data_IF_994770346449
#
_entry.id   IF_994770346449
#
_cell.length_a   1.000
_cell.length_b   1.000
_cell.length_c   1.000
_cell.angle_alpha   90.00
_cell.angle_beta   90.00
_cell.angle_gamma   90.00
#
_symmetry.space_group_name_H-M   'P 1'
#
loop_
_entity.id
_entity.type
_entity.pdbx_description
1 polymer ?
#
# COMPACT_ATOMS: atom_id res chain seq x y z
N UNK A 1 15.79 59.28 -9.85
CA UNK A 1 15.80 57.82 -8.34
C UNK A 1 14.24 58.26 -7.74
N UNK A 2 14.10 59.48 -7.10
CA UNK A 2 13.07 60.07 -6.15
C UNK A 2 11.49 59.52 -6.93
N UNK A 3 11.65 60.16 -8.02
CA UNK A 3 10.22 59.77 -9.09
C UNK A 3 9.80 58.72 -9.54
N UNK A 4 10.99 57.71 -10.00
CA UNK A 4 11.06 55.87 -10.14
C UNK A 4 10.08 55.58 -8.68
N UNK A 5 10.82 55.73 -7.39
CA UNK A 5 10.29 55.50 -6.31
C UNK A 5 9.11 55.45 -6.25
N UNK A 6 8.23 56.68 -6.21
CA UNK A 6 6.58 56.94 -6.67
C UNK A 6 6.16 55.91 -7.29
N UNK A 7 6.69 56.28 -8.26
CA UNK A 7 5.80 55.51 -9.55
C UNK A 7 5.91 53.92 -9.24
N UNK A 8 7.11 53.21 -8.79
CA UNK A 8 6.95 51.93 -8.16
C UNK A 8 5.92 51.83 -6.72
N UNK A 9 5.54 52.80 -5.75
CA UNK A 9 4.97 52.49 -4.75
C UNK A 9 3.31 52.83 -4.83
N UNK A 10 3.22 53.44 -5.83
CA UNK A 10 1.72 53.49 -6.65
C UNK A 10 1.26 52.21 -7.41
N UNK A 11 2.26 51.57 -7.99
CA UNK A 11 1.87 50.28 -9.03
C UNK A 11 2.04 49.48 -7.38
N UNK A 12 2.56 49.47 -6.71
CA UNK A 12 2.53 48.12 -5.35
C UNK A 12 1.50 48.65 -4.35
N UNK A 13 0.83 49.38 -4.54
CA UNK A 13 -0.41 49.92 -3.70
C UNK A 13 -1.47 49.74 -4.40
N UNK A 14 -1.49 50.14 -5.60
CA UNK A 14 -2.88 49.96 -6.61
C UNK A 14 -2.98 48.53 -7.09
N UNK A 15 -2.06 47.77 -7.31
CA UNK A 15 -1.99 46.55 -8.19
C UNK A 15 -2.26 45.40 -6.57
N UNK A 16 -1.66 45.78 -5.50
CA UNK A 16 -1.54 44.83 -4.92
C UNK A 16 -0.11 43.82 -4.35
N UNK A 17 0.53 44.56 -5.49
CA UNK A 17 2.06 44.32 -5.03
C UNK A 17 2.70 43.94 -3.78
N UNK A 18 2.40 44.75 -2.84
CA UNK A 18 2.71 44.35 -1.64
C UNK A 18 2.17 43.51 -0.83
N UNK A 19 0.91 43.06 -1.21
CA UNK A 19 -0.06 41.65 -1.00
C UNK A 19 0.31 40.60 -1.78
N UNK A 20 0.96 40.68 -2.36
CA UNK A 20 2.07 39.48 -3.35
C UNK A 20 3.32 39.20 -2.64
N UNK A 21 3.99 40.33 -2.41
CA UNK A 21 4.84 39.68 -1.92
C UNK A 21 5.13 39.29 -0.73
N UNK A 22 4.32 39.83 0.34
CA UNK A 22 4.16 39.25 1.90
C UNK A 22 3.50 37.85 1.77
N UNK A 23 2.51 37.45 0.74
CA UNK A 23 2.15 36.46 0.29
C UNK A 23 3.24 35.12 0.13
N UNK A 24 3.96 35.77 -0.55
CA UNK A 24 4.96 35.34 -1.42
C UNK A 24 6.13 34.98 -0.18
N UNK A 25 6.62 35.80 0.37
CA UNK A 25 7.23 35.53 1.59
C UNK A 25 6.82 34.67 2.78
N UNK A 26 5.70 34.83 3.06
CA UNK A 26 4.89 33.85 3.73
C UNK A 26 4.80 32.75 3.26
N UNK A 27 4.42 32.64 1.91
CA UNK A 27 4.61 30.71 2.46
C UNK A 27 5.64 30.36 1.64
N UNK A 28 6.79 31.22 1.59
CA UNK A 28 8.29 30.87 1.23
C UNK A 28 8.48 30.18 2.66
N UNK A 29 8.75 31.02 3.83
CA UNK A 29 8.58 30.92 5.05
C UNK A 29 7.83 29.71 5.55
N UNK A 30 6.81 29.23 5.40
CA UNK A 30 5.96 28.30 5.57
C UNK A 30 5.96 26.78 5.13
N UNK A 31 6.77 27.17 4.05
CA UNK A 31 7.32 25.35 3.56
C UNK A 31 8.90 25.52 4.04
N UNK A 32 9.75 26.71 4.22
CA UNK A 32 11.18 26.24 4.84
C UNK A 32 10.72 26.19 6.88
N UNK A 33 9.86 26.45 7.31
CA UNK A 33 9.42 26.06 8.98
C UNK A 33 8.83 24.56 8.47
N UNK A 34 8.23 23.81 7.58
CA UNK A 34 7.83 22.61 7.27
C UNK A 34 8.86 21.56 6.76
N UNK A 35 9.78 22.58 5.92
CA UNK A 35 10.99 21.17 5.99
C UNK A 35 11.91 21.65 7.01
N UNK A 36 11.79 22.15 7.97
CA UNK A 36 12.68 22.65 9.08
C UNK A 36 12.28 21.66 10.11
N UNK A 37 11.22 21.67 10.03
CA UNK A 37 10.28 20.51 11.17
C UNK A 37 10.42 18.98 10.81
N UNK A 38 10.25 18.59 9.20
CA UNK A 38 10.98 17.65 8.49
C UNK A 38 12.23 17.13 8.82
N UNK A 39 13.02 18.02 8.69
CA UNK A 39 14.59 18.41 8.65
C UNK A 39 14.96 17.53 10.20
N UNK A 40 14.23 18.32 10.89
CA UNK A 40 14.47 18.10 12.36
C UNK A 40 13.60 16.59 12.92
N UNK A 41 12.67 16.38 12.45
CA UNK A 41 11.83 14.92 12.63
C UNK A 41 13.14 13.91 12.66
N UNK A 42 13.41 14.06 10.88
CA UNK A 42 14.27 13.24 10.61
C UNK A 42 15.22 13.33 11.37
N UNK A 43 16.41 14.23 11.94
CA UNK A 43 17.44 14.20 12.22
C UNK A 43 17.14 13.79 14.07
N UNK A 44 16.25 14.07 14.64
CA UNK A 44 15.71 13.03 15.83
C UNK A 44 15.53 11.43 15.68
N UNK A 45 14.86 11.21 15.12
CA UNK A 45 14.32 9.63 14.73
C UNK A 45 14.92 9.18 13.88
N UNK A 46 15.76 9.63 13.59
CA UNK A 46 16.64 8.80 12.08
C UNK A 46 15.70 8.48 10.92
N UNK A 47 16.36 7.80 9.58
CA UNK A 47 15.30 6.99 8.62
C UNK A 47 15.29 6.43 9.35
N UNK A 48 13.68 5.67 9.45
CA UNK A 48 12.61 5.38 9.20
C UNK A 48 12.96 3.73 8.46
N UNK A 49 13.46 3.07 8.57
CA UNK A 49 13.88 1.78 7.47
C UNK A 49 13.82 0.40 8.08
N UNK A 50 13.52 -0.80 7.12
CA UNK A 50 13.24 -1.71 7.48
C UNK A 50 14.80 -2.59 7.53
N UNK A 51 15.56 -3.11 8.91
CA UNK A 51 16.77 -3.94 8.69
C UNK A 51 16.64 -5.30 8.30
N UNK A 52 17.27 -5.49 8.02
CA UNK A 52 17.63 -7.01 7.42
C UNK A 52 18.73 -7.57 8.37
N UNK A 53 18.83 -8.13 9.14
CA UNK A 53 19.72 -9.02 9.99
C UNK A 53 20.26 -9.99 8.99
N UNK A 54 21.57 -10.57 9.55
CA UNK A 54 22.40 -11.37 9.03
C UNK A 54 21.48 -12.99 9.03
N UNK A 55 20.89 -13.09 9.79
CA UNK A 55 20.17 -14.21 10.32
C UNK A 55 18.76 -13.64 8.95
N UNK A 56 18.47 -12.76 8.22
CA UNK A 56 17.66 -12.78 7.60
C UNK A 56 16.10 -12.25 8.65
N UNK A 57 16.33 -11.85 9.68
CA UNK A 57 15.20 -11.30 10.49
C UNK A 57 15.00 -9.47 10.51
N UNK A 58 14.05 -9.31 9.81
CA UNK A 58 13.40 -8.01 9.80
C UNK A 58 12.80 -7.45 11.39
N UNK A 59 13.77 -5.69 11.10
CA UNK A 59 13.10 -5.27 11.81
C UNK A 59 12.89 -3.52 11.94
N UNK A 60 12.44 -2.56 12.41
CA UNK A 60 11.67 -1.56 12.23
C UNK A 60 12.75 -0.72 13.82
N UNK A 61 13.99 -0.47 13.75
CA UNK A 61 14.43 0.21 14.76
C UNK A 61 13.80 1.61 14.88
N UNK A 62 12.69 1.71 15.87
CA UNK A 62 12.21 2.78 16.27
C UNK A 62 12.42 4.16 16.88
N UNK A 63 12.80 5.25 17.11
CA UNK A 63 13.71 5.51 17.85
C UNK A 63 13.00 6.46 18.82
N UNK A 64 11.62 6.27 18.80
CA UNK A 64 10.56 7.08 19.72
C UNK A 64 11.12 6.64 21.83
N UNK A 65 11.18 7.18 22.27
CA UNK A 65 11.59 7.21 23.58
C UNK A 65 10.05 5.95 24.30
N UNK A 66 8.89 5.75 23.22
CA UNK A 66 7.76 4.85 23.59
C UNK A 66 7.80 3.28 22.30
N UNK A 67 8.57 3.06 22.56
CA UNK A 67 8.91 1.60 21.70
C UNK A 67 7.56 1.01 21.93
N UNK A 68 7.25 0.85 23.24
CA UNK A 68 5.92 0.24 23.69
C UNK A 68 4.91 0.69 23.62
N UNK A 69 5.11 1.67 22.94
CA UNK A 69 3.24 2.10 22.22
C UNK A 69 2.99 1.58 20.81
N UNK A 70 3.93 1.58 19.96
CA UNK A 70 3.90 1.23 18.57
C UNK A 70 3.93 -0.35 18.61
N UNK A 71 2.20 -0.77 17.47
CA UNK A 71 2.46 -1.79 16.91
C UNK A 71 2.60 -1.51 15.21
N UNK A 72 2.97 -3.13 14.55
CA UNK A 72 3.72 -2.96 13.31
C UNK A 72 2.30 -3.67 12.20
N UNK A 73 2.08 -3.88 11.68
CA UNK A 73 1.66 -4.61 10.54
C UNK A 73 2.41 -5.02 9.66
N UNK A 74 2.94 -6.28 9.49
CA UNK A 74 4.35 -6.69 8.71
C UNK A 74 3.06 -6.95 7.39
N UNK A 75 3.32 -6.76 5.89
CA UNK A 75 2.99 -7.00 4.57
C UNK A 75 3.94 -7.67 3.80
N UNK A 76 3.35 -8.74 3.41
CA UNK A 76 4.26 -9.08 1.99
C UNK A 76 3.78 -9.02 0.74
N UNK A 77 3.74 -8.89 -0.42
CA UNK A 77 3.35 -8.54 -1.82
C UNK A 77 3.59 -10.27 -2.62
N UNK A 78 4.87 -11.31 -1.92
CA UNK A 78 4.68 -12.09 -1.81
C UNK A 78 5.51 -13.48 -1.16
N UNK A 79 5.17 -15.07 -1.20
CA UNK A 79 6.30 -15.66 0.17
C UNK A 79 5.06 -15.40 1.31
N UNK A 80 4.98 -15.19 2.33
CA UNK A 80 4.54 -15.50 3.34
C UNK A 80 5.56 -14.41 4.42
N UNK A 81 5.32 -13.92 5.59
CA UNK A 81 5.53 -13.33 6.62
C UNK A 81 5.24 -13.33 7.56
N UNK A 82 6.08 -13.78 8.74
CA UNK A 82 5.49 -13.70 10.65
C UNK A 82 6.30 -13.31 11.13
N UNK A 83 5.21 -12.71 12.34
CA UNK A 83 6.41 -12.19 13.45
C UNK A 83 6.95 -13.41 14.19
N UNK A 84 8.22 -13.24 15.01
CA UNK A 84 8.94 -14.17 15.46
C UNK A 84 8.49 -14.21 16.87
N UNK A 85 7.84 -13.48 17.75
CA UNK A 85 7.75 -13.45 18.85
C UNK A 85 5.68 -13.57 18.99
N UNK A 86 5.18 -14.38 18.91
CA UNK A 86 3.74 -14.55 19.53
C UNK A 86 3.60 -14.38 20.60
N UNK A 87 3.49 -13.29 21.34
CA UNK A 87 3.12 -13.01 22.47
C UNK A 87 1.32 -12.98 22.04
N UNK A 88 0.65 -13.95 22.79
CA UNK A 88 -0.87 -13.92 22.50
C UNK A 88 -1.94 -12.81 22.54
N UNK A 89 -1.20 -11.58 22.40
CA UNK A 89 -2.02 -10.11 22.61
C UNK A 89 -2.43 -9.70 20.68
N UNK A 90 -2.31 -10.17 19.86
CA UNK A 90 -3.02 -10.37 18.62
C UNK A 90 -3.33 -11.58 18.10
N UNK A 91 -4.51 -11.71 17.91
CA UNK A 91 -5.16 -12.51 17.11
C UNK A 91 -5.19 -12.99 15.62
N UNK A 92 -4.27 -14.13 15.37
CA UNK A 92 -3.83 -14.50 14.30
C UNK A 92 -5.34 -14.87 13.45
N UNK A 93 -5.05 -14.40 11.98
CA UNK A 93 -5.91 -14.71 11.39
C UNK A 93 -6.36 -16.49 11.59
N UNK A 94 -7.74 -16.65 11.27
CA UNK A 94 -8.08 -18.02 11.41
C UNK A 94 -8.48 -18.53 10.43
N UNK A 95 -6.79 -18.73 9.98
CA UNK A 95 -6.03 -19.67 8.89
C UNK A 95 -5.00 -19.22 8.50
N UNK A 96 -3.98 -19.20 9.77
CA UNK A 96 -2.47 -19.12 9.55
C UNK A 96 -1.49 -19.85 8.05
N UNK A 97 -2.30 -20.26 7.58
CA UNK A 97 -1.65 -21.06 6.64
C UNK A 97 -1.87 -20.11 5.00
N UNK A 98 -1.74 -18.70 5.22
CA UNK A 98 -2.27 -17.77 4.12
C UNK A 98 -0.83 -16.43 4.56
N UNK A 99 -0.23 -16.58 5.49
CA UNK A 99 0.54 -15.45 5.82
C UNK A 99 0.98 -14.31 5.19
N UNK A 100 0.31 -13.21 3.98
CA UNK A 100 0.60 -12.23 3.80
C UNK A 100 0.59 -11.17 4.15
N UNK A 101 0.45 -10.98 5.82
CA UNK A 101 0.74 -10.37 6.44
C UNK A 101 0.62 -10.44 8.32
N UNK A 102 1.40 -9.91 8.97
CA UNK A 102 0.93 -10.32 10.35
C UNK A 102 1.35 -9.26 10.94
N UNK A 103 0.63 -9.46 12.15
CA UNK A 103 0.89 -8.34 13.38
C UNK A 103 2.04 -8.70 14.26
N UNK A 104 2.72 -7.39 14.83
CA UNK A 104 3.94 -7.30 15.97
C UNK A 104 3.89 -6.17 16.44
N UNK A 105 4.52 -6.26 17.70
CA UNK A 105 5.02 -4.72 18.52
C UNK A 105 6.43 -4.37 17.79
N UNK A 106 6.50 -3.55 18.43
CA UNK A 106 7.84 -2.28 17.16
C UNK A 106 9.15 -3.26 18.27
N UNK A 107 9.21 -3.63 19.24
CA UNK A 107 10.30 -4.34 19.65
C UNK A 107 10.29 -6.08 18.50
N UNK A 108 9.49 -6.25 18.09
CA UNK A 108 9.57 -7.47 17.29
C UNK A 108 10.21 -7.57 16.19
N UNK A 109 10.15 -9.14 15.79
CA UNK A 109 11.08 -9.21 14.65
C UNK A 109 10.09 -9.89 13.90
N UNK A 110 9.86 -9.60 12.19
CA UNK A 110 9.18 -10.60 11.26
C UNK A 110 10.35 -11.17 10.51
N UNK A 111 10.18 -12.16 9.82
CA UNK A 111 10.88 -13.25 9.09
C UNK A 111 9.52 -13.39 7.37
N UNK A 112 10.02 -13.04 6.80
CA UNK A 112 9.89 -13.27 5.31
C UNK A 112 10.27 -14.53 5.05
N UNK A 113 9.44 -15.60 4.44
CA UNK A 113 10.04 -16.80 3.51
C UNK A 113 9.26 -16.85 2.22
N UNK A 114 10.18 -17.30 0.96
CA UNK A 114 10.10 -16.79 -0.33
C UNK A 114 8.99 -17.86 -0.55
N UNK A 115 8.55 -18.76 0.07
CA UNK A 115 7.38 -19.63 -0.04
C UNK A 115 5.78 -19.12 -0.10
N UNK A 116 5.12 -19.14 -0.58
CA UNK A 116 3.35 -18.92 -0.05
C UNK A 116 2.69 -19.88 -0.15
N UNK A 117 1.14 -19.42 0.63
CA UNK A 117 0.95 -20.73 0.61
C UNK A 117 0.03 -21.38 -0.68
N UNK A 118 0.35 -20.89 -1.50
CA UNK A 118 -0.38 -21.70 -2.50
C UNK A 118 0.68 -22.43 -3.38
N UNK A 119 1.99 -22.55 -2.90
CA UNK A 119 3.22 -23.25 -3.13
C UNK A 119 3.83 -22.62 -4.28
N UNK A 120 3.95 -21.43 -4.22
CA UNK A 120 4.85 -21.02 -5.30
C UNK A 120 6.46 -20.48 -4.25
N UNK A 121 7.29 -20.53 -5.07
CA UNK A 121 8.64 -19.68 -4.39
C UNK A 121 8.84 -18.46 -5.26
N UNK A 122 9.38 -17.44 -4.53
CA UNK A 122 9.73 -16.27 -5.27
C UNK A 122 11.25 -15.83 -4.64
N UNK A 123 11.86 -15.52 -5.88
CA UNK A 123 13.48 -15.08 -5.79
C UNK A 123 13.25 -13.53 -5.36
N UNK A 124 11.92 -12.94 -5.04
CA UNK A 124 11.79 -11.56 -4.48
C UNK A 124 10.84 -10.99 -4.17
N UNK A 125 10.31 -10.39 -2.71
CA UNK A 125 9.26 -9.91 -2.71
C UNK A 125 9.48 -8.47 -1.98
N UNK A 126 8.62 -8.04 -2.11
CA UNK A 126 8.42 -6.72 -1.01
C UNK A 126 7.76 -6.49 0.00
N UNK A 127 8.28 -5.99 1.14
CA UNK A 127 7.75 -6.00 2.30
C UNK A 127 7.67 -4.67 2.77
N UNK A 128 6.20 -4.68 3.33
CA UNK A 128 5.67 -3.13 3.55
C UNK A 128 5.35 -3.33 4.89
N UNK A 129 6.59 -2.55 6.00
CA UNK A 129 5.41 -2.07 7.63
C UNK A 129 4.82 -1.13 7.52
N UNK A 130 3.67 -1.00 7.91
CA UNK A 130 2.45 -0.23 8.83
C UNK A 130 2.65 0.43 10.04
N UNK A 131 3.09 0.83 10.38
CA UNK A 131 3.28 1.31 12.00
C UNK A 131 1.85 2.16 12.59
N UNK A 132 1.71 1.75 13.45
CA UNK A 132 0.64 2.03 13.88
C UNK A 132 0.87 2.66 15.92
N UNK A 133 0.19 4.00 16.07
CA UNK A 133 -0.11 4.25 17.78
C UNK A 133 -0.82 3.31 18.71
N UNK A 134 -0.32 2.92 19.64
CA UNK A 134 -1.21 2.22 20.93
C UNK A 134 -2.11 2.94 21.13
N UNK A 135 -3.42 1.63 20.39
CA UNK A 135 -4.74 2.56 21.83
C UNK A 135 -5.44 0.75 22.19
N UNK A 136 -5.88 1.32 23.28
CA UNK A 136 -6.20 -0.04 24.32
C UNK A 136 -7.37 -0.27 23.40
N UNK A 137 -8.54 0.48 22.80
CA UNK A 137 -9.62 0.32 22.03
C UNK A 137 -9.38 0.09 20.66
N UNK A 138 -8.80 0.28 20.07
CA UNK A 138 -8.33 0.37 18.33
C UNK A 138 -7.06 0.42 17.53
N UNK A 139 -6.28 -1.11 18.25
CA UNK A 139 -4.94 -1.17 17.64
C UNK A 139 -4.20 -0.93 16.49
N UNK A 140 -5.24 -0.77 15.56
CA UNK A 140 -4.96 -0.97 13.98
C UNK A 140 -5.77 -0.29 13.52
N UNK A 141 -6.28 0.76 14.34
CA UNK A 141 -6.94 2.01 13.27
C UNK A 141 -6.14 3.01 12.29
N UNK A 142 -6.95 3.55 11.03
CA UNK A 142 -6.56 4.53 10.51
C UNK A 142 -6.21 5.63 11.44
N UNK A 143 -6.94 6.09 11.83
CA UNK A 143 -7.02 6.74 13.37
C UNK A 143 -5.59 7.24 13.76
N UNK A 144 -4.95 5.88 14.16
CA UNK A 144 -3.87 5.73 14.68
C UNK A 144 -2.70 5.37 13.80
N UNK A 145 -2.85 5.39 12.48
CA UNK A 145 -1.82 5.31 11.61
C UNK A 145 -0.13 6.57 11.80
N UNK A 146 0.94 5.88 11.80
CA UNK A 146 2.09 6.95 12.10
C UNK A 146 2.58 7.36 10.65
N UNK A 147 2.85 5.63 10.08
CA UNK A 147 3.78 6.05 8.86
C UNK A 147 3.95 4.30 7.93
N UNK A 148 3.95 4.02 6.82
CA UNK A 148 4.47 2.91 6.12
C UNK A 148 5.92 2.94 5.67
N UNK A 149 6.69 2.07 6.02
CA UNK A 149 7.99 2.02 4.86
C UNK A 149 7.97 0.56 4.07
N UNK A 150 8.87 0.21 3.23
CA UNK A 150 9.03 -0.73 2.29
C UNK A 150 10.43 -0.97 2.12
N UNK A 151 10.90 -1.90 1.97
CA UNK A 151 12.04 -2.88 1.36
C UNK A 151 11.54 -3.78 0.49
N UNK A 152 12.32 -4.06 -0.75
CA UNK A 152 12.60 -5.16 -1.57
C UNK A 152 13.58 -5.73 -0.59
N UNK A 153 13.45 -7.74 -0.71
CA UNK A 153 14.14 -9.08 -0.46
C UNK A 153 14.00 -9.30 -1.75
N UNK A 154 15.63 -10.53 -1.62
CA UNK A 154 15.75 -11.39 -2.78
C UNK A 154 15.98 -12.48 -1.27
N UNK A 155 15.85 -13.42 -1.86
CA UNK A 155 15.99 -15.06 -1.24
C UNK A 155 17.25 -15.42 -2.05
N UNK A 156 18.34 -15.36 -1.63
CA UNK A 156 19.45 -16.37 -2.92
C UNK A 156 20.30 -17.67 -1.71
N UNK A 157 19.69 -18.59 -2.20
CA UNK A 157 20.40 -19.55 -1.72
C UNK A 157 20.15 -20.03 -0.43
N UNK A 158 18.57 -19.36 0.37
CA UNK A 158 18.35 -19.46 1.59
C UNK A 158 18.76 -18.44 2.47
N UNK A 159 19.77 -17.42 1.58
CA UNK A 159 20.11 -16.25 2.44
C UNK A 159 18.84 -14.84 1.69
N UNK A 160 18.30 -14.24 2.89
CA UNK A 160 17.32 -12.73 2.48
C UNK A 160 18.33 -11.85 3.00
N UNK A 161 18.30 -11.10 1.30
CA UNK A 161 19.36 -9.72 1.21
C UNK A 161 18.32 -8.86 1.10
N UNK A 162 18.59 -7.35 1.21
CA UNK A 162 18.07 -6.41 0.61
C UNK A 162 18.37 -6.34 -0.81
N UNK A 163 17.40 -6.47 -2.00
CA UNK A 163 17.90 -5.41 -3.07
C UNK A 163 17.61 -4.42 -3.86
N UNK A 164 17.11 -4.58 -5.08
CA UNK A 164 16.56 -2.77 -5.69
C UNK A 164 15.15 -2.91 -5.32
N UNK A 165 15.17 -1.79 -5.49
CA UNK A 165 13.63 -1.69 -4.80
C UNK A 165 12.48 -1.75 -6.36
N UNK A 166 11.36 -2.72 -5.59
CA UNK A 166 10.22 -3.36 -6.71
C UNK A 166 8.60 -2.20 -6.43
N UNK A 167 8.04 -2.07 -6.86
CA UNK A 167 6.62 -1.81 -6.60
C UNK A 167 5.80 -2.70 -6.28
N UNK A 168 5.49 -2.54 -5.07
CA UNK A 168 4.79 -3.76 -3.87
C UNK A 168 3.30 -3.76 -5.14
N UNK A 169 3.45 -5.40 -5.30
CA UNK A 169 2.60 -6.07 -6.07
C UNK A 169 3.28 -6.63 -7.60
N UNK A 170 4.85 -6.43 -7.45
CA UNK A 170 5.75 -7.22 -8.62
C UNK A 170 6.60 -7.66 -8.08
N UNK A 171 6.29 -9.01 -7.30
CA UNK A 171 7.45 -9.81 -7.01
C UNK A 171 7.95 -10.49 -8.30
N UNK A 172 9.06 -11.30 -7.99
CA UNK A 172 9.80 -12.23 -9.11
C UNK A 172 9.67 -13.71 -8.57
N UNK A 173 9.18 -14.59 -9.12
CA UNK A 173 8.95 -16.47 -8.96
C UNK A 173 10.26 -16.49 -9.22
N UNK A 174 10.72 -17.90 -8.70
CA UNK A 174 11.58 -18.53 -8.90
C UNK A 174 11.62 -19.74 -9.95
N UNK A 175 10.55 -20.09 -10.36
CA UNK A 175 9.88 -20.78 -10.83
C UNK A 175 9.18 -20.87 -12.63
N UNK A 176 8.95 -19.25 -12.52
CA UNK A 176 8.42 -18.83 -13.68
C UNK A 176 9.12 -17.99 -13.90
N UNK A 177 9.08 -17.61 -15.40
CA UNK A 177 9.54 -16.32 -16.16
C UNK A 177 8.58 -15.34 -15.85
N UNK A 178 8.97 -14.45 -16.20
CA UNK A 178 8.55 -12.55 -15.81
C UNK A 178 7.17 -12.53 -16.38
N UNK A 179 6.24 -13.53 -17.33
CA UNK A 179 5.34 -13.04 -17.59
C UNK A 179 4.14 -13.50 -17.07
N UNK A 180 3.83 -13.07 -15.65
CA UNK A 180 2.50 -13.88 -14.90
C UNK A 180 1.77 -12.58 -14.33
N UNK A 181 0.43 -13.02 -14.16
CA UNK A 181 -0.52 -12.14 -13.49
C UNK A 181 -1.17 -13.24 -12.87
N UNK A 182 -1.53 -12.43 -11.36
CA UNK A 182 -2.61 -13.73 -10.70
C UNK A 182 -3.11 -12.65 -9.55
N UNK A 183 -5.05 -13.15 -9.65
CA UNK A 183 -5.57 -12.39 -8.49
C UNK A 183 -5.63 -13.43 -7.45
N UNK A 184 -5.23 -13.41 -6.07
CA UNK A 184 -4.82 -14.29 -5.00
C UNK A 184 -5.94 -13.74 -3.65
N UNK A 185 -6.64 -14.77 -3.07
CA UNK A 185 -7.17 -14.46 -2.23
C UNK A 185 -6.16 -13.98 -0.53
N UNK A 186 -6.32 -13.08 0.00
CA UNK A 186 -5.91 -13.19 1.31
C UNK A 186 -6.69 -13.11 2.31
N UNK A 187 -8.51 -13.07 2.20
CA UNK A 187 -8.69 -13.55 3.38
C UNK A 187 -10.36 -13.75 2.54
N UNK A 188 -11.09 -14.68 3.30
CA UNK A 188 -12.27 -15.05 3.23
C UNK A 188 -12.64 -15.70 3.72
N UNK A 189 -14.31 -15.51 4.03
CA UNK A 189 -15.27 -16.05 5.19
C UNK A 189 -16.34 -16.47 4.34
N UNK A 190 -17.63 -16.78 5.55
CA UNK A 190 -19.06 -17.34 4.62
C UNK A 190 -19.52 -16.12 3.32
N UNK A 191 -19.16 -15.29 3.72
CA UNK A 191 -19.90 -13.86 3.05
C UNK A 191 -19.24 -13.09 1.77
N UNK A 192 -17.86 -12.86 2.28
CA UNK A 192 -17.05 -12.06 1.10
C UNK A 192 -15.35 -13.10 1.00
N UNK A 193 -14.86 -12.38 -0.02
CA UNK A 193 -13.39 -12.40 -0.02
C UNK A 193 -12.48 -11.03 -0.65
N UNK A 194 -11.72 -11.24 0.07
CA UNK A 194 -11.13 -9.71 -0.57
C UNK A 194 -9.66 -10.21 -0.79
N UNK A 195 -9.20 -10.07 -2.28
CA UNK A 195 -8.51 -10.19 -3.04
C UNK A 195 -7.48 -9.16 -3.22
N UNK A 196 -6.24 -9.21 -3.88
CA UNK A 196 -5.10 -8.61 -4.63
C UNK A 196 -4.68 -9.27 -6.00
N UNK A 197 -4.49 -8.04 -6.50
CA UNK A 197 -3.75 -8.50 -7.73
C UNK A 197 -2.25 -7.89 -7.93
N UNK A 198 -1.32 -9.15 -8.43
CA UNK A 198 -0.11 -9.31 -8.52
C UNK A 198 0.82 -9.90 -9.61
N UNK A 199 1.57 -9.33 -10.17
CA UNK A 199 2.00 -9.62 -11.65
C UNK A 199 3.90 -9.64 -11.26
N UNK A 200 4.50 -10.11 -12.19
CA UNK A 200 5.96 -10.51 -12.23
C UNK A 200 6.18 -9.82 -13.57
N UNK A 201 5.30 -9.07 -14.47
CA UNK A 201 5.41 -8.39 -15.54
C UNK A 201 6.50 -7.54 -15.51
N UNK A 202 7.76 -7.16 -15.96
CA UNK A 202 8.78 -5.91 -16.21
C UNK A 202 7.53 -4.99 -16.36
N UNK A 203 7.80 -3.77 -15.53
CA UNK A 203 6.71 -2.48 -15.76
C UNK A 203 7.42 -1.91 -16.28
N UNK A 204 7.92 -1.01 -17.18
CA UNK A 204 8.47 0.15 -18.31
C UNK A 204 8.80 1.08 -16.95
N UNK A 205 10.07 1.62 -16.82
CA UNK A 205 10.07 2.69 -15.64
C UNK A 205 9.42 3.87 -15.65
N UNK A 206 9.01 4.75 -17.02
CA UNK A 206 8.29 5.86 -17.07
C UNK A 206 6.92 5.39 -16.96
N UNK A 207 6.63 4.14 -17.08
CA UNK A 207 4.76 4.08 -17.40
C UNK A 207 4.18 4.42 -16.45
N UNK A 208 3.40 5.35 -16.15
CA UNK A 208 2.34 5.74 -14.75
C UNK A 208 1.60 4.58 -15.33
N UNK A 209 1.24 2.91 -14.63
CA UNK A 209 0.26 2.39 -14.59
C UNK A 209 -0.34 2.21 -13.56
N UNK A 210 -1.66 2.25 -13.67
CA UNK A 210 -3.09 2.20 -12.48
C UNK A 210 -3.76 0.93 -12.12
N UNK A 211 -4.20 0.21 -11.34
CA UNK A 211 -4.52 -0.83 -10.97
C UNK A 211 -6.06 -0.71 -11.81
N UNK A 212 -6.44 -1.42 -11.93
CA UNK A 212 -7.97 -2.20 -12.80
C UNK A 212 -8.63 -3.40 -12.26
N UNK A 213 -10.12 -3.18 -11.52
CA UNK A 213 -10.61 -4.58 -11.29
C UNK A 213 -12.15 -4.64 -12.32
N UNK A 214 -12.25 -5.25 -12.75
CA UNK A 214 -14.00 -5.41 -13.34
C UNK A 214 -14.55 -6.62 -12.96
N UNK A 215 -15.81 -6.92 -12.80
CA UNK A 215 -16.66 -7.56 -12.24
C UNK A 215 -17.99 -8.07 -13.01
N UNK A 216 -18.19 -9.03 -13.60
CA UNK A 216 -19.76 -9.27 -13.97
C UNK A 216 -21.03 -9.15 -13.44
N UNK A 217 -20.37 -9.38 -11.78
CA UNK A 217 -21.16 -9.38 -10.75
C UNK A 217 -21.30 -8.00 -9.98
N UNK A 218 -22.75 -7.91 -9.60
CA UNK A 218 -22.65 -6.67 -8.86
C UNK A 218 -22.27 -6.55 -7.49
N UNK A 219 -20.92 -6.52 -7.34
CA UNK A 219 -20.17 -7.51 -6.25
C UNK A 219 -18.91 -6.97 -5.65
N UNK A 220 -17.91 -5.82 -6.47
CA UNK A 220 -16.89 -5.23 -6.08
C UNK A 220 -17.22 -4.29 -5.15
N UNK A 221 -16.88 -4.33 -4.37
CA UNK A 221 -16.01 -2.85 -3.38
C UNK A 221 -14.71 -2.64 -3.13
N UNK A 222 -14.60 -1.00 -2.58
CA UNK A 222 -13.22 -0.88 -2.12
C UNK A 222 -12.99 -1.53 -0.74
N UNK A 223 -12.40 -2.17 -0.10
CA UNK A 223 -11.71 -2.36 1.09
C UNK A 223 -12.25 -1.50 1.91
N UNK A 224 -13.01 -1.46 3.20
CA UNK A 224 -13.49 -0.31 3.76
C UNK A 224 -12.36 -0.01 4.95
N UNK A 225 -11.36 0.38 5.26
CA UNK A 225 -10.52 0.54 6.09
C UNK A 225 -10.84 1.22 7.19
N UNK A 226 -11.96 2.14 7.42
CA UNK A 226 -12.47 2.95 8.47
C UNK A 226 -12.44 2.73 9.99
N UNK A 227 -12.35 1.18 10.42
CA UNK A 227 -12.20 0.75 11.53
C UNK A 227 -10.57 -0.36 11.83
N UNK A 228 -9.78 -0.22 10.77
CA UNK A 228 -8.59 -0.41 10.68
C UNK A 228 -8.36 -1.03 9.45
N UNK A 229 -6.75 -1.38 9.37
CA UNK A 229 -6.81 -1.71 7.42
C UNK A 229 -7.42 -3.45 7.13
N UNK A 230 -8.20 -3.81 8.03
CA UNK A 230 -9.02 -5.07 7.76
C UNK A 230 -10.30 -4.96 8.73
N UNK A 231 -10.66 -4.35 8.95
CA UNK A 231 -12.78 -4.33 9.68
C UNK A 231 -13.48 -3.27 9.33
N UNK A 232 -14.78 -4.14 8.70
CA UNK A 232 -15.75 -3.67 8.72
C UNK A 232 -16.06 -2.99 6.86
N UNK A 233 -16.24 -4.04 6.13
CA UNK A 233 -16.70 -3.83 5.06
C UNK A 233 -18.12 -3.10 4.43
N UNK A 234 -18.70 -2.16 4.41
CA UNK A 234 -19.33 -1.58 4.10
C UNK A 234 -19.98 -1.43 2.72
N UNK A 235 -20.78 -2.03 1.87
CA UNK A 235 -21.33 -1.79 -0.05
C UNK A 235 -21.73 0.00 0.18
N UNK A 236 -20.89 0.61 -0.04
CA UNK A 236 -22.07 2.42 -0.42
C UNK A 236 -22.20 2.01 -1.70
N UNK A 237 -23.91 2.14 -1.30
CA UNK A 237 -25.14 1.92 -2.07
C UNK A 237 -25.20 3.22 -3.32
N UNK A 238 -24.24 3.56 -3.62
CA UNK A 238 -24.13 4.60 -4.59
C UNK A 238 -23.96 4.66 -5.69
N UNK A 239 -23.31 3.65 -6.36
CA UNK A 239 -23.05 3.15 -7.92
C UNK A 239 -23.19 2.04 -8.12
N UNK A 240 -24.34 1.88 -8.56
CA UNK A 240 -25.47 0.20 -9.39
C UNK A 240 -25.04 0.15 -10.55
N UNK A 241 -24.42 1.25 -11.08
CA UNK A 241 -23.92 1.03 -12.70
C UNK A 241 -22.65 0.73 -12.73
N UNK A 242 -21.87 0.25 -13.47
CA UNK A 242 -20.12 0.39 -13.52
C UNK A 242 -19.69 -0.35 -12.53
N UNK A 243 -19.34 -1.84 -12.60
CA UNK A 243 -18.35 -2.62 -11.89
C UNK A 243 -17.26 -2.58 -11.89
N UNK A 244 -16.35 -1.20 -12.40
CA UNK A 244 -14.64 -0.72 -12.41
C UNK A 244 -14.44 -0.36 -11.52
N UNK A 245 -13.37 -0.66 -10.21
CA UNK A 245 -13.03 -0.02 -9.65
C UNK A 245 -11.20 0.41 -9.70
N UNK A 246 -10.70 1.55 -10.10
CA UNK A 246 -9.66 1.69 -10.45
C UNK A 246 -8.46 2.28 -9.32
N UNK A 247 -7.18 2.33 -9.57
CA UNK A 247 -6.08 2.71 -8.60
C UNK A 247 -6.32 2.09 -6.84
N UNK A 248 -6.76 0.77 -6.73
CA UNK A 248 -6.93 -0.02 -5.42
C UNK A 248 -6.53 -0.81 -5.87
N UNK A 249 -5.47 -1.28 -4.92
CA UNK A 249 -4.64 -2.47 -4.74
C UNK A 249 -5.60 -3.38 -4.32
N UNK A 250 -6.41 -3.81 -3.54
CA UNK A 250 -7.55 -5.10 -3.07
C UNK A 250 -8.66 -4.43 -3.23
N UNK A 251 -9.50 -5.46 -3.25
CA UNK A 251 -10.94 -5.47 -3.50
C UNK A 251 -11.89 -6.37 -2.50
N UNK A 252 -12.74 -6.00 -1.89
CA UNK A 252 -13.34 -7.00 -1.52
C UNK A 252 -14.71 -7.23 -2.70
N UNK A 253 -15.13 -8.72 -2.30
CA UNK A 253 -16.42 -9.11 -3.23
C UNK A 253 -17.05 -9.91 -2.13
N UNK A 254 -18.38 -9.29 -2.30
CA UNK A 254 -19.46 -9.99 -2.05
C UNK A 254 -19.73 -11.45 -2.28
N UNK A 255 -19.74 -12.55 -1.64
CA UNK A 255 -20.49 -13.66 -2.07
C UNK A 255 -21.89 -13.88 -2.55
N UNK A 256 -22.46 -13.71 -3.52
CA UNK A 256 -23.86 -13.29 -4.14
C UNK A 256 -24.16 -14.93 -3.51
N UNK A 257 -25.36 -15.40 -3.03
CA UNK A 257 -25.91 -16.73 -2.41
C UNK A 257 -26.59 -16.99 -3.29
N UNK A 258 -27.02 -16.43 -4.78
CA UNK A 258 -27.38 -16.92 -5.60
C UNK A 258 -26.61 -17.83 -6.71
N UNK A 259 -26.59 -19.76 -6.37
CA UNK A 259 -25.66 -20.51 -6.95
C UNK A 259 -25.26 -20.52 -8.38
N UNK A 260 -26.28 -19.38 -9.44
CA UNK A 260 -26.17 -19.48 -10.82
C UNK A 260 -25.63 -18.25 -11.08
N UNK A 261 -25.16 -17.09 -10.23
CA UNK A 261 -24.49 -16.26 -11.44
C UNK A 261 -22.39 -16.52 -10.98
N UNK A 262 -22.00 -17.13 -12.00
CA UNK A 262 -20.59 -16.95 -12.02
C UNK A 262 -19.99 -16.01 -11.93
N UNK A 263 -19.86 -15.19 -11.36
CA UNK A 263 -19.44 -14.09 -10.75
C UNK A 263 -17.88 -14.35 -11.77
N UNK A 264 -17.25 -13.26 -12.59
CA UNK A 264 -15.95 -13.53 -13.38
C UNK A 264 -15.37 -12.19 -12.77
N UNK A 265 -14.13 -12.29 -12.06
CA UNK A 265 -13.64 -11.12 -10.91
C UNK A 265 -12.25 -11.13 -12.31
N UNK A 266 -12.32 -10.06 -12.80
CA UNK A 266 -10.89 -9.52 -13.43
C UNK A 266 -9.89 -8.60 -12.82
N UNK A 267 -8.79 -8.28 -13.41
CA UNK A 267 -7.78 -7.43 -12.72
C UNK A 267 -6.78 -7.41 -13.88
N UNK A 268 -6.14 -6.07 -13.33
CA UNK A 268 -4.87 -5.95 -14.13
C UNK A 268 -4.36 -4.32 -14.24
N UNK A 269 -3.85 -4.06 -14.96
CA UNK A 269 -2.75 -3.08 -15.10
C UNK A 269 -3.50 -1.61 -16.46
N UNK A 270 -3.44 -0.71 -16.37
CA UNK A 270 -4.26 0.12 -17.68
C UNK A 270 -3.08 1.37 -17.22
N UNK A 271 -2.98 2.63 -18.30
CA UNK A 271 -2.35 3.32 -18.95
C UNK A 271 -3.15 4.47 -17.81
N UNK A 272 -2.55 5.46 -17.53
CA UNK A 272 -2.65 6.92 -17.02
C UNK A 272 -3.94 7.35 -17.60
N UNK A 273 -3.52 7.55 -19.38
CA UNK A 273 -4.50 7.71 -20.32
C UNK A 273 -5.66 7.12 -20.37
N UNK A 274 -6.04 5.57 -20.46
CA UNK A 274 -6.93 4.58 -20.29
C UNK A 274 -8.12 4.99 -19.12
N UNK A 275 -6.73 5.74 -17.64
CA UNK A 275 -7.59 5.46 -16.67
C UNK A 275 -8.89 6.66 -16.64
N UNK A 276 -8.43 7.83 -17.45
CA UNK A 276 -9.07 8.97 -18.11
C UNK A 276 -10.15 8.82 -18.67
N UNK A 277 -10.76 7.54 -19.11
CA UNK A 277 -11.77 7.41 -19.96
C UNK A 277 -13.02 6.74 -19.52
N UNK A 278 -13.68 7.68 -19.76
CA UNK A 278 -14.97 6.56 -19.15
C UNK A 278 -15.34 5.52 -19.67
N UNK A 279 -15.19 4.52 -20.39
CA UNK A 279 -15.23 3.31 -21.07
C UNK A 279 -14.34 2.99 -21.26
N UNK A 280 -13.69 1.49 -20.16
CA UNK A 280 -12.39 0.82 -20.51
C UNK A 280 -13.06 -0.60 -20.90
N UNK A 281 -12.31 -0.77 -22.25
CA UNK A 281 -12.43 -2.17 -23.08
C UNK A 281 -11.29 -3.32 -22.08
N UNK A 282 -11.97 -4.56 -22.65
CA UNK A 282 -11.25 -5.34 -22.24
C UNK A 282 -9.17 -5.90 -23.19
N UNK A 283 -9.27 -4.90 -23.81
CA UNK A 283 -8.28 -4.70 -24.79
C UNK A 283 -6.95 -4.07 -24.24
N UNK A 284 -7.71 -2.78 -23.37
CA UNK A 284 -7.27 -1.96 -22.30
C UNK A 284 -6.51 -2.26 -21.85
N UNK A 285 -6.60 -3.53 -20.79
CA UNK A 285 -6.07 -3.72 -19.71
C UNK A 285 -4.62 -5.03 -20.24
N UNK A 286 -3.94 -4.04 -19.51
CA UNK A 286 -2.74 -5.18 -19.71
C UNK A 286 -2.04 -5.84 -18.62
N UNK A 287 -1.71 -6.67 -18.84
CA UNK A 287 -1.21 -8.34 -17.56
C UNK A 287 -2.42 -8.87 -16.97
N UNK A 288 -3.40 -9.11 -17.55
CA UNK A 288 -5.01 -9.76 -17.21
C UNK A 288 -4.50 -10.51 -16.21
N UNK A 289 -5.28 -10.73 -15.19
CA UNK A 289 -5.51 -11.95 -14.20
C UNK A 289 -7.10 -12.26 -14.23
N UNK A 290 -7.82 -13.42 -14.00
CA UNK A 290 -9.23 -13.77 -13.77
C UNK A 290 -9.32 -14.74 -12.89
N UNK A 291 -10.68 -14.70 -12.01
CA UNK A 291 -11.08 -15.89 -11.19
C UNK A 291 -12.74 -15.92 -11.99
N UNK A 292 -12.80 -17.03 -12.22
CA UNK A 292 -14.71 -17.38 -12.58
C UNK A 292 -14.29 -18.35 -11.52
N UNK A 293 -15.52 -18.09 -10.66
CA UNK A 293 -16.32 -18.72 -10.17
C UNK A 293 -17.90 -19.70 -9.95
#
# INVERSE_FOLDING_TARGET
MKELWKKIDHFMLKYGGYSLLIATIATVAFFAVLQWGNDYAKEKTGTLEIKVAEDGKLSVDYNYDDKDEVYILWETDAGNIAAECKENEFPEQANSATGYYSYSHSSEKAVWNPEDADGNCYDTATVRAVLYQQDKDNRYSLENYITEITITLSDKNGKVEKCEDRYFGNPVRSDSDENWSQIYCIQEDSQKATYRYRTGNKLEKDAVLIMYWDSDGNNLAETDYAKGFYPEISIKDENKDLQNIKAVQQITCTKNGDENSSSRIRAGLISETTYKQENIEASDVMYQAEIVK
#
